data_IF_384900340123
#
_entry.id   IF_384900340123
#
_cell.length_a   1.000
_cell.length_b   1.000
_cell.length_c   1.000
_cell.angle_alpha   90.00
_cell.angle_beta   90.00
_cell.angle_gamma   90.00
#
_symmetry.space_group_name_H-M   'P 1'
#
loop_
_entity.id
_entity.type
_entity.pdbx_description
1 polymer ?
#
# COMPACT_ATOMS: atom_id res chain seq x y z
N UNK A 1 -0.80 20.56 4.61
CA UNK A 1 -0.09 19.94 3.57
C UNK A 1 0.06 19.09 3.85
N UNK A 2 0.08 18.45 2.48
CA UNK A 2 0.53 16.53 2.28
C UNK A 2 1.19 16.75 2.38
N UNK A 3 2.05 15.13 3.17
CA UNK A 3 3.61 14.71 2.99
C UNK A 3 3.20 13.17 2.40
N UNK A 4 3.82 12.81 1.79
CA UNK A 4 3.69 11.71 1.28
C UNK A 4 4.68 11.07 -0.06
N UNK A 5 5.52 10.71 1.70
CA UNK A 5 6.86 9.94 1.54
C UNK A 5 6.67 8.69 0.98
N UNK A 6 7.98 8.05 0.17
CA UNK A 6 7.98 6.81 -0.09
C UNK A 6 8.23 6.10 1.22
N UNK A 7 7.62 5.51 1.73
CA UNK A 7 7.79 4.30 3.02
C UNK A 7 8.90 3.03 2.88
N UNK A 8 8.37 2.18 1.82
CA UNK A 8 8.59 1.18 1.34
C UNK A 8 9.17 1.27 -0.15
N UNK A 9 9.98 0.50 -0.48
CA UNK A 9 10.05 -0.24 -1.94
C UNK A 9 10.70 -1.59 -1.84
N UNK A 10 9.84 -2.37 -2.79
CA UNK A 10 10.71 -3.77 -3.25
C UNK A 10 10.53 -4.60 -4.47
N UNK A 11 10.42 -6.30 -4.47
CA UNK A 11 9.85 -6.97 -5.24
C UNK A 11 9.18 -7.75 -5.00
N UNK A 12 7.76 -8.48 -5.60
CA UNK A 12 7.39 -9.39 -4.98
C UNK A 12 6.73 -10.42 -6.43
N UNK A 13 6.84 -11.43 -5.94
CA UNK A 13 6.58 -12.62 -6.92
C UNK A 13 5.43 -12.92 -6.97
N UNK A 14 4.37 -14.01 -7.57
CA UNK A 14 3.21 -14.50 -7.94
C UNK A 14 3.52 -15.03 -6.49
N UNK A 15 2.09 -14.77 -5.76
CA UNK A 15 1.42 -15.43 -4.87
C UNK A 15 2.34 -15.50 -3.41
N UNK A 16 3.27 -13.97 -3.10
CA UNK A 16 4.20 -13.71 -2.37
C UNK A 16 3.56 -12.74 -1.71
N UNK A 17 3.73 -13.19 -0.22
CA UNK A 17 3.38 -12.05 0.90
C UNK A 17 4.79 -11.45 1.15
N UNK A 18 4.35 -9.91 1.50
CA UNK A 18 5.44 -8.99 1.99
C UNK A 18 4.56 -8.05 2.98
N UNK A 19 5.44 -8.33 4.36
CA UNK A 19 4.85 -7.20 5.47
C UNK A 19 5.61 -5.80 5.36
N UNK A 20 4.75 -4.66 5.76
CA UNK A 20 5.63 -3.60 6.14
C UNK A 20 4.85 -2.98 7.31
N UNK A 21 5.63 -1.88 8.25
CA UNK A 21 5.37 -1.65 9.23
C UNK A 21 5.45 -0.07 9.37
N UNK A 22 4.41 0.45 8.99
CA UNK A 22 3.59 2.16 8.74
C UNK A 22 3.82 2.87 10.58
N UNK A 23 4.44 3.71 10.90
CA UNK A 23 4.35 4.12 11.80
C UNK A 23 3.41 5.61 11.56
N UNK A 24 2.11 6.02 11.64
CA UNK A 24 1.16 6.70 11.78
C UNK A 24 1.35 7.82 13.09
N UNK A 25 1.77 9.12 12.82
CA UNK A 25 1.61 10.04 14.32
C UNK A 25 0.60 10.08 14.54
N UNK A 26 0.24 10.88 15.86
CA UNK A 26 -1.05 11.59 16.52
C UNK A 26 -1.28 12.76 15.71
N UNK A 27 -2.78 12.95 15.38
CA UNK A 27 -3.13 14.55 14.85
C UNK A 27 -3.60 14.25 13.47
N UNK A 28 -2.82 13.24 11.98
CA UNK A 28 -3.48 13.81 10.83
C UNK A 28 -5.28 13.67 10.99
N UNK A 29 -5.57 14.28 10.22
CA UNK A 29 -7.22 14.47 9.67
C UNK A 29 -7.38 12.88 8.90
N UNK A 30 -6.45 12.49 8.09
CA UNK A 30 -6.76 11.37 7.12
C UNK A 30 -4.96 10.76 7.06
N UNK A 31 -5.19 9.81 6.81
CA UNK A 31 -3.62 8.81 6.26
C UNK A 31 -3.99 8.22 5.23
N UNK A 32 -3.48 7.95 3.65
CA UNK A 32 -3.12 7.54 3.02
C UNK A 32 -2.55 6.77 2.34
N UNK A 33 -2.76 5.01 2.33
CA UNK A 33 -1.90 3.96 1.94
C UNK A 33 -1.60 3.97 0.39
N UNK A 34 -0.97 4.13 -0.46
CA UNK A 34 -0.60 4.25 -1.74
C UNK A 34 0.26 2.87 -2.24
N UNK A 35 -0.27 2.00 -2.84
CA UNK A 35 1.05 0.99 -3.85
C UNK A 35 0.93 0.92 -5.11
N UNK A 36 1.86 1.57 -5.41
CA UNK A 36 2.50 1.01 -7.37
C UNK A 36 3.48 0.40 -7.20
N UNK A 37 3.80 -0.04 -8.72
CA UNK A 37 4.42 -0.81 -9.26
C UNK A 37 4.67 -0.48 -10.74
N UNK A 38 5.81 -0.64 -11.09
CA UNK A 38 6.26 -0.26 -12.35
C UNK A 38 5.61 -1.10 -13.63
N UNK A 39 5.43 -1.90 -13.99
CA UNK A 39 4.41 -2.62 -14.95
C UNK A 39 2.71 -2.34 -14.47
N UNK A 40 2.54 -1.25 -14.71
CA UNK A 40 0.87 -0.83 -14.17
C UNK A 40 -0.24 -1.37 -15.52
N UNK A 41 -1.52 -0.65 -15.23
CA UNK A 41 -2.39 -0.95 -16.50
C UNK A 41 -1.70 -0.15 -18.15
N UNK A 42 -0.77 0.61 -18.08
CA UNK A 42 0.25 1.10 -18.81
C UNK A 42 0.88 0.21 -19.78
N UNK A 43 1.04 -0.93 -19.58
CA UNK A 43 1.98 -1.97 -19.94
C UNK A 43 1.38 -3.08 -19.84
N UNK A 44 1.54 -4.38 -21.23
CA UNK A 44 1.38 -5.40 -21.64
C UNK A 44 2.23 -6.15 -21.23
N UNK A 45 2.30 -7.54 -20.36
CA UNK A 45 1.04 -7.57 -19.23
C UNK A 45 1.05 -6.92 -18.16
N UNK A 46 0.34 -7.19 -17.70
CA UNK A 46 -0.56 -5.83 -16.57
C UNK A 46 0.14 -6.66 -15.17
N UNK A 47 0.29 -6.28 -14.45
CA UNK A 47 0.56 -6.91 -13.16
C UNK A 47 -0.59 -6.46 -11.92
N UNK A 48 -0.98 -6.94 -11.24
CA UNK A 48 -1.69 -7.16 -10.11
C UNK A 48 -1.06 -6.94 -8.66
N UNK A 49 -0.99 -6.37 -7.94
CA UNK A 49 -0.41 -6.33 -6.51
C UNK A 49 -2.06 -6.05 -5.41
N UNK A 50 -2.34 -6.50 -4.50
CA UNK A 50 -2.98 -6.35 -3.61
C UNK A 50 -2.59 -5.67 -2.79
N UNK A 51 -3.08 -5.19 -1.81
CA UNK A 51 -2.70 -4.16 -0.17
C UNK A 51 -3.90 -4.38 1.02
N UNK A 52 -3.32 -4.70 1.97
CA UNK A 52 -4.07 -5.05 3.43
C UNK A 52 -3.77 -3.92 4.42
N UNK A 53 -4.69 -3.00 4.96
CA UNK A 53 -4.04 -2.15 5.90
C UNK A 53 -4.57 -2.50 7.28
N UNK A 54 -3.82 -3.32 8.46
CA UNK A 54 -4.25 -3.79 9.55
C UNK A 54 -4.23 -2.46 10.51
N UNK A 55 -4.64 -1.94 11.04
CA UNK A 55 -4.56 -0.56 12.25
C UNK A 55 -4.05 -0.82 13.43
N UNK A 56 -3.65 -0.21 14.45
CA UNK A 56 -2.88 -0.59 15.55
C UNK A 56 -3.89 -1.37 16.44
N UNK A 57 -5.32 -1.13 16.75
CA UNK A 57 -6.02 -1.87 17.36
C UNK A 57 -6.89 -3.56 16.61
N UNK A 58 -5.88 -3.77 15.30
CA UNK A 58 -6.55 -4.77 14.79
C UNK A 58 -7.17 -4.71 13.52
N UNK A 59 -8.26 -3.64 13.56
CA UNK A 59 -9.09 -3.24 12.73
C UNK A 59 -8.66 -3.01 10.92
N UNK A 60 -8.90 -4.41 10.13
CA UNK A 60 -8.67 -4.52 8.66
C UNK A 60 -9.14 -3.96 7.72
N UNK A 61 -8.37 -2.69 7.06
CA UNK A 61 -9.01 -2.13 6.06
C UNK A 61 -8.53 -2.97 4.45
N UNK A 62 -9.45 -2.98 3.45
CA UNK A 62 -9.28 -3.79 2.12
C UNK A 62 -9.46 -3.19 0.91
N UNK A 63 -9.69 -1.76 1.03
CA UNK A 63 -9.61 -1.08 -0.33
C UNK A 63 -8.77 -1.07 -0.94
N UNK A 64 -7.70 -1.01 -0.79
CA UNK A 64 -6.84 -1.32 -1.28
C UNK A 64 -6.21 -2.53 -1.98
N UNK A 65 -7.54 -3.68 -1.93
CA UNK A 65 -6.87 -4.62 -2.73
C UNK A 65 -7.90 -4.56 -3.95
N UNK A 66 -8.02 -3.68 -5.20
CA UNK A 66 -8.40 -3.60 -5.98
C UNK A 66 -7.49 -4.00 -7.42
N UNK A 67 -8.36 -3.77 -8.32
CA UNK A 67 -7.53 -3.95 -9.82
C UNK A 67 -6.69 -1.97 -10.39
N UNK A 68 -6.36 -2.06 -9.59
CA UNK A 68 -5.67 -0.74 -9.93
C UNK A 68 -4.40 -0.23 -9.94
N UNK A 69 -3.65 0.92 -10.27
CA UNK A 69 -2.65 1.46 -9.95
C UNK A 69 -2.36 2.88 -9.61
N UNK A 70 -2.33 3.61 -8.75
CA UNK A 70 -2.44 2.70 -7.04
C UNK A 70 -3.89 1.89 -6.93
N UNK A 71 -3.16 1.14 -6.03
CA UNK A 71 -3.97 1.01 -4.94
C UNK A 71 -4.03 1.79 -3.57
N UNK A 72 -5.28 2.03 -3.34
CA UNK A 72 -5.71 3.22 -2.58
C UNK A 72 -6.48 2.66 -1.32
N UNK A 73 -5.79 2.81 -0.17
CA UNK A 73 -6.53 2.70 0.99
C UNK A 73 -6.38 4.23 1.45
N UNK A 74 -7.55 4.57 2.68
CA UNK A 74 -7.89 6.39 2.56
C UNK A 74 -8.81 5.90 4.36
N UNK A 75 -8.07 6.36 5.18
CA UNK A 75 -8.50 6.22 6.66
C UNK A 75 -8.58 7.51 7.09
N UNK A 76 -9.94 8.17 7.07
CA UNK A 76 -10.02 9.08 8.31
C UNK A 76 -9.98 9.12 9.79
N UNK A 77 -9.37 10.37 10.31
CA UNK A 77 -9.01 9.81 11.97
C UNK A 77 -8.54 8.73 12.16
N UNK A 78 -7.59 8.68 11.13
CA UNK A 78 -6.54 7.56 11.98
C UNK A 78 -6.08 7.38 13.52
N UNK A 79 -6.08 6.36 14.31
CA UNK A 79 -5.67 5.73 15.41
C UNK A 79 -4.09 6.12 15.03
N UNK A 80 -3.58 6.48 16.38
CA UNK A 80 -1.81 6.69 15.97
C UNK A 80 -1.08 5.09 16.49
N UNK A 81 -0.35 5.00 16.08
CA UNK A 81 0.76 3.55 16.42
C UNK A 81 0.85 3.23 14.96
N UNK A 82 1.39 1.91 14.89
CA UNK A 82 2.22 1.47 14.10
C UNK A 82 1.17 0.59 13.05
N UNK A 83 0.77 0.62 11.94
CA UNK A 83 0.06 0.08 10.97
C UNK A 83 1.08 -1.54 10.30
N UNK A 84 0.42 -2.03 10.23
CA UNK A 84 0.58 -3.36 9.56
C UNK A 84 0.24 -3.38 7.92
N UNK A 85 1.15 -3.04 6.81
CA UNK A 85 0.81 -3.17 5.45
C UNK A 85 1.25 -4.75 5.36
N UNK A 86 0.40 -5.57 4.52
CA UNK A 86 0.35 -6.25 4.15
C UNK A 86 0.03 -6.53 2.33
N UNK A 87 1.19 -6.83 1.55
CA UNK A 87 1.03 -6.88 0.49
C UNK A 87 0.97 -8.27 -0.18
N UNK A 88 0.42 -8.50 -1.48
CA UNK A 88 0.34 -9.83 -1.85
C UNK A 88 0.43 -9.65 -3.76
N UNK A 89 1.48 -10.18 -4.05
CA UNK A 89 0.87 -10.33 -5.76
C UNK A 89 0.58 -11.11 -6.10
N UNK A 90 -0.85 -10.72 -6.21
CA UNK A 90 -1.90 -11.14 -6.88
C UNK A 90 -1.85 -12.44 -8.43
N UNK A 91 -1.48 -11.08 -9.20
CA UNK A 91 -1.24 -11.46 -10.79
C UNK A 91 0.22 -10.70 -11.16
N UNK A 92 1.21 -11.71 -11.12
CA UNK A 92 2.31 -11.07 -11.46
C UNK A 92 3.14 -11.90 -12.61
N UNK A 93 3.35 -11.21 -13.67
CA UNK A 93 3.72 -11.28 -14.78
C UNK A 93 5.34 -10.93 -15.08
N UNK A 94 6.57 -10.70 -15.87
CA UNK A 94 7.28 -10.61 -16.17
C UNK A 94 8.19 -10.04 -14.61
N UNK A 95 8.72 -10.92 -14.18
CA UNK A 95 9.62 -10.76 -13.19
C UNK A 95 10.67 -10.41 -13.34
N UNK A 96 11.79 -9.67 -12.43
CA UNK A 96 11.21 -8.71 -11.90
C UNK A 96 10.12 -7.29 -11.65
N UNK A 97 8.84 -6.93 -10.98
CA UNK A 97 8.47 -6.07 -11.59
C UNK A 97 8.44 -5.56 -9.47
N UNK A 98 9.18 -4.05 -9.53
CA UNK A 98 9.21 -3.38 -8.10
C UNK A 98 8.09 -2.48 -7.88
N UNK A 99 7.75 -2.66 -6.66
CA UNK A 99 7.11 -2.15 -6.06
C UNK A 99 7.42 -0.48 -5.24
N UNK A 100 6.51 0.23 -5.20
CA UNK A 100 6.58 1.47 -3.74
C UNK A 100 5.71 1.69 -3.28
N UNK A 101 5.78 1.24 -1.81
CA UNK A 101 4.62 2.06 -1.13
C UNK A 101 4.51 3.36 -0.63
N UNK A 102 3.75 4.18 -0.63
CA UNK A 102 3.66 5.83 -0.09
C UNK A 102 2.60 6.08 0.89
N UNK A 103 2.92 6.47 1.62
CA UNK A 103 2.22 6.92 2.25
C UNK A 103 1.47 8.42 2.32
N UNK A 104 0.85 9.38 2.71
CA UNK A 104 0.34 10.58 3.00
C UNK A 104 -0.62 10.98 3.98
N UNK A 105 -0.26 11.39 4.78
CA UNK A 105 -0.33 12.14 5.82
C UNK A 105 -0.99 13.44 6.11
N UNK A 106 -2.23 13.59 6.00
CA UNK A 106 -3.36 15.56 5.98
C UNK A 106 -3.38 15.67 7.18
N UNK A 107 -2.49 16.47 7.55
CA UNK A 107 -2.63 17.75 8.90
C UNK A 107 -3.81 18.72 8.58
#
# INVERSE_FOLDING_TARGET
>A
RVLCPIVATGIISNGEWKEHYVEVPEGPAAVTFELWWFNDWSRYPTHDLDMYVIAPDGTTYVGGAVYNSPEKQVIIDPLPGIYTVLLFGYEMYLIPNPYWLRVCLVV
#
